data_IF_152579310084
#
_entry.id   IF_152579310084
#
_cell.length_a   1.000
_cell.length_b   1.000
_cell.length_c   1.000
_cell.angle_alpha   90.00
_cell.angle_beta   90.00
_cell.angle_gamma   90.00
#
_symmetry.space_group_name_H-M   'P 1'
#
loop_
_entity.id
_entity.type
_entity.pdbx_description
1 polymer ?
#
# COMPACT_ATOMS: atom_id res chain seq x y z
N UNK A 1 -14.39 11.50 0.05
CA UNK A 1 -14.25 10.75 -0.78
C UNK A 1 -12.63 10.67 -0.05
N UNK A 2 -12.10 9.60 -0.51
CA UNK A 2 -10.52 9.19 -0.03
C UNK A 2 -9.80 9.31 -1.73
N UNK A 3 -8.57 10.08 -0.91
CA UNK A 3 -7.03 9.50 -2.27
C UNK A 3 -6.88 8.32 -2.71
N UNK A 4 -6.37 8.00 -3.68
CA UNK A 4 -5.60 6.98 -3.96
C UNK A 4 -4.52 6.78 -2.82
N UNK A 5 -3.99 7.71 -2.79
CA UNK A 5 -2.64 7.51 -1.72
C UNK A 5 -3.64 7.31 -0.11
N UNK A 6 -4.69 7.69 0.14
CA UNK A 6 -5.15 7.36 1.22
C UNK A 6 -5.84 5.57 1.28
N UNK A 7 -6.62 5.53 -0.03
CA UNK A 7 -6.78 3.85 -0.03
C UNK A 7 -5.36 3.16 0.35
N UNK A 8 -4.68 3.28 -0.29
CA UNK A 8 -3.51 2.52 -0.43
C UNK A 8 -3.07 2.55 0.96
N UNK A 9 -2.90 3.42 1.91
CA UNK A 9 -2.08 3.59 2.97
C UNK A 9 -2.89 3.21 4.13
N UNK A 10 -4.50 3.13 3.65
CA UNK A 10 -5.47 2.13 5.27
C UNK A 10 -5.29 0.86 4.68
N UNK A 11 -4.71 0.22 3.47
CA UNK A 11 -4.95 -0.89 2.88
C UNK A 11 -3.31 -1.77 3.54
N UNK A 12 -2.21 -1.03 3.42
CA UNK A 12 -1.04 -1.17 4.25
C UNK A 12 -1.31 -1.00 5.48
N UNK A 13 -2.33 -0.20 6.55
CA UNK A 13 -1.71 -0.25 7.80
C UNK A 13 -2.65 -1.23 8.27
N UNK A 14 -3.79 -2.38 7.59
CA UNK A 14 -4.94 -3.30 7.95
C UNK A 14 -3.55 -4.36 8.19
N UNK A 15 -2.91 -4.86 6.66
CA UNK A 15 -1.81 -6.00 6.83
C UNK A 15 -0.71 -5.89 8.02
N UNK A 16 -0.52 -4.52 7.75
CA UNK A 16 0.97 -4.08 8.35
C UNK A 16 0.21 -4.47 10.15
N UNK A 17 -0.59 -4.06 10.79
CA UNK A 17 -1.35 -4.55 11.76
C UNK A 17 -1.78 -6.04 12.14
N UNK A 18 -2.37 -6.50 11.33
CA UNK A 18 -2.72 -7.66 11.64
C UNK A 18 -1.29 -8.46 12.11
N UNK A 19 -0.41 -8.29 10.83
CA UNK A 19 1.39 -9.03 11.02
C UNK A 19 2.34 -8.52 11.75
N UNK A 20 1.76 -7.36 13.07
CA UNK A 20 3.05 -6.99 13.46
C UNK A 20 3.55 -6.34 12.75
N UNK A 21 3.94 -5.80 11.41
CA UNK A 21 5.04 -5.45 10.51
C UNK A 21 5.43 -3.95 11.12
N UNK A 22 6.86 -3.40 10.78
CA UNK A 22 6.92 -2.39 10.99
C UNK A 22 7.08 -1.73 9.51
N UNK A 23 7.41 -0.71 9.25
CA UNK A 23 7.81 0.18 7.89
C UNK A 23 9.34 -0.81 7.13
N UNK A 24 9.79 -0.65 8.32
CA UNK A 24 11.34 -1.19 7.63
C UNK A 24 11.44 -2.27 7.34
N UNK A 25 10.52 -3.39 8.52
CA UNK A 25 10.30 -4.88 8.08
C UNK A 25 9.75 -5.10 6.85
N UNK A 26 8.58 -4.39 6.62
CA UNK A 26 8.04 -4.23 5.03
C UNK A 26 9.39 -4.37 4.11
N UNK A 27 9.65 -3.15 4.23
CA UNK A 27 10.49 -2.92 3.50
C UNK A 27 11.93 -3.95 3.08
N UNK A 28 12.19 -4.49 3.89
CA UNK A 28 13.01 -5.96 4.10
C UNK A 28 12.10 -7.28 3.35
N UNK A 29 10.92 -7.32 3.83
CA UNK A 29 10.38 -8.21 3.22
C UNK A 29 9.92 -8.67 1.61
N UNK A 30 9.67 -6.95 1.15
CA UNK A 30 9.35 -6.62 -0.16
C UNK A 30 10.68 -6.72 -0.93
N UNK A 31 11.84 -5.87 -0.53
CA UNK A 31 12.75 -5.46 -0.89
C UNK A 31 12.30 -4.20 -1.88
N UNK A 32 11.38 -3.91 -1.54
CA UNK A 32 11.02 -2.12 -1.58
C UNK A 32 12.09 -1.50 -1.05
N UNK A 33 12.82 -0.31 -1.49
CA UNK A 33 13.12 0.83 -0.34
C UNK A 33 12.40 1.36 0.57
N UNK A 34 13.11 1.04 1.85
CA UNK A 34 12.69 1.83 2.99
C UNK A 34 12.42 3.23 2.74
N UNK A 35 12.93 4.16 2.10
CA UNK A 35 12.50 5.76 2.03
C UNK A 35 11.23 5.09 1.22
N UNK A 36 11.16 4.59 0.05
CA UNK A 36 9.78 4.39 -1.02
C UNK A 36 8.48 4.24 -0.26
N UNK A 37 8.83 3.10 0.83
CA UNK A 37 7.77 2.51 2.07
C UNK A 37 6.88 3.87 2.77
N UNK A 38 8.55 4.63 3.71
CA UNK A 38 8.57 5.74 4.02
C UNK A 38 7.23 6.93 3.77
N UNK A 39 7.83 7.10 2.13
CA UNK A 39 7.47 8.21 1.13
C UNK A 39 5.59 8.13 1.32
N UNK A 40 5.51 6.54 0.53
CA UNK A 40 4.14 6.20 0.23
C UNK A 40 3.40 5.96 1.85
N UNK A 41 3.74 5.83 3.07
CA UNK A 41 2.86 5.80 4.31
C UNK A 41 2.82 7.67 4.64
N UNK A 42 3.94 8.19 4.18
CA UNK A 42 3.77 9.55 4.77
C UNK A 42 2.71 10.83 3.11
N UNK A 43 2.23 9.35 2.77
CA UNK A 43 1.14 10.40 1.68
C UNK A 43 1.80 11.21 0.62
N UNK A 44 3.27 10.92 0.57
CA UNK A 44 4.06 12.02 -0.10
C UNK A 44 4.13 11.72 -2.16
N UNK A 45 3.21 10.21 -2.08
CA UNK A 45 2.94 10.12 -3.50
C UNK A 45 1.59 9.91 -3.97
N UNK A 46 1.39 10.37 -4.63
CA UNK A 46 -0.21 10.55 -5.60
C UNK A 46 -0.59 9.21 -5.88
N UNK A 47 0.88 8.59 -6.48
CA UNK A 47 0.11 7.17 -6.48
C UNK A 47 1.38 6.11 -6.77
N UNK A 48 1.22 4.82 -7.00
CA UNK A 48 2.54 3.99 -6.70
C UNK A 48 2.45 2.92 -8.12
N UNK A 49 3.43 2.73 -8.51
CA UNK A 49 3.66 2.65 -9.86
C UNK A 49 3.08 0.58 -9.53
N UNK A 50 2.84 -0.43 -10.62
CA UNK A 50 2.28 -1.56 -10.54
C UNK A 50 2.95 -2.73 -9.40
N UNK A 51 4.85 -2.07 -10.35
CA UNK A 51 5.54 -3.13 -9.85
C UNK A 51 6.14 -3.08 -8.31
N UNK A 52 5.64 -2.01 -8.35
CA UNK A 52 6.08 -1.31 -6.37
C UNK A 52 4.80 -2.23 -5.84
N UNK A 53 3.65 -1.98 -5.97
CA UNK A 53 2.58 -2.58 -5.37
C UNK A 53 2.68 -3.78 -5.43
N UNK A 54 3.12 -4.94 -6.57
CA UNK A 54 3.42 -6.31 -6.58
C UNK A 54 4.49 -6.93 -5.74
N UNK A 55 5.56 -5.73 -5.20
CA UNK A 55 6.50 -6.18 -4.68
C UNK A 55 5.78 -6.00 -2.77
N UNK A 56 5.32 -4.58 -2.93
CA UNK A 56 4.97 -4.57 -1.33
C UNK A 56 3.49 -5.99 -1.12
N UNK A 57 3.20 -6.35 -1.84
CA UNK A 57 1.56 -7.19 -1.83
C UNK A 57 2.20 -8.58 -1.53
N UNK A 58 3.31 -8.70 -2.22
CA UNK A 58 4.40 -10.48 -1.89
C UNK A 58 5.13 -10.06 -0.23
N UNK A 59 5.61 -8.26 -0.22
CA UNK A 59 6.11 -8.56 1.28
C UNK A 59 4.78 -9.14 2.33
N UNK A 60 3.84 -8.48 1.94
CA UNK A 60 2.91 -8.78 3.14
C UNK A 60 2.23 -10.18 2.47
N UNK A 61 2.51 -11.16 2.14
CA UNK A 61 2.23 -12.55 1.93
C UNK A 61 0.65 -12.64 0.74
N UNK A 62 0.24 -11.60 0.34
CA UNK A 62 -1.03 -11.42 -0.50
C UNK A 62 -0.58 -11.35 -1.86
N UNK A 63 -1.67 -11.57 -2.83
CA UNK A 63 -1.23 -11.38 -4.03
C UNK A 63 -1.56 -9.73 -4.03
N UNK A 64 -1.27 -9.07 -5.31
CA UNK A 64 -2.18 -7.39 -5.47
C UNK A 64 -3.26 -7.54 -5.98
N UNK A 65 -4.24 -8.79 -6.33
CA UNK A 65 -5.62 -8.19 -6.37
C UNK A 65 -6.22 -8.50 -5.31
N UNK A 66 -6.01 -9.35 -3.73
CA UNK A 66 -6.06 -9.30 -2.64
C UNK A 66 -6.07 -7.60 -2.13
N UNK A 67 -4.88 -7.69 -2.69
CA UNK A 67 -4.10 -5.68 -1.97
C UNK A 67 -5.31 -4.65 -2.39
N UNK A 68 -5.79 -4.96 -3.95
CA UNK A 68 -6.61 -4.57 -4.19
C UNK A 68 -8.46 -4.43 -4.24
N UNK A 69 -8.31 -5.84 -3.30
CA UNK A 69 -9.77 -5.98 -3.43
C UNK A 69 -10.66 -5.40 -1.99
N UNK A 70 -11.11 -4.22 -1.99
CA UNK A 70 -11.69 -3.32 -1.03
C UNK A 70 -12.35 -1.89 -1.62
N UNK A 71 -13.73 -1.69 -1.03
CA UNK A 71 -14.08 -1.00 -1.56
C UNK A 71 -13.86 0.68 -2.08
N UNK A 72 -12.89 0.61 -1.41
CA UNK A 72 -12.58 2.23 -1.50
C UNK A 72 -11.55 2.45 -2.66
N UNK A 73 -11.04 1.22 -3.49
CA UNK A 73 -10.73 0.97 -4.70
C UNK A 73 -11.61 1.46 -5.78
N UNK A 74 -13.04 1.02 -5.46
CA UNK A 74 -14.13 1.74 -6.74
C UNK A 74 -13.60 2.84 -6.81
N UNK A 75 -13.96 3.57 -8.24
CA UNK A 75 -13.78 4.84 -8.58
C UNK A 75 -15.18 5.79 -8.38
N UNK A 76 -16.24 5.67 -7.65
CA UNK A 76 -17.20 5.99 -7.52
C UNK A 76 -16.66 6.65 -5.52
N UNK A 77 -15.79 6.24 -5.16
CA UNK A 77 -15.00 6.28 -3.71
C UNK A 77 -13.64 6.62 -3.41
N UNK A 78 -13.15 6.92 -4.89
CA UNK A 78 -11.75 7.23 -4.91
C UNK A 78 -11.94 9.08 -5.35
N UNK A 79 -11.33 10.41 -5.34
CA UNK A 79 -10.67 11.18 -5.51
C UNK A 79 -9.83 11.21 -6.36
N UNK A 80 -9.45 10.99 -7.95
CA UNK A 80 -8.48 10.62 -8.70
C UNK A 80 -7.81 11.54 -9.22
N UNK A 81 -8.36 13.01 -9.04
CA UNK A 81 -7.90 14.29 -9.51
C UNK A 81 -7.41 15.16 -8.38
#
# INVERSE_FOLDING_TARGET
MKTLSDAIVDRLLKYMGEQNLTQYKLASLSGVPFSTIKSIMQKRTKSIDLKTLIFISNGLGISVAEFLDDKSFLSENLELY
#
